data_IF_685836097275
#
_entry.id   IF_685836097275
#
_cell.length_a   1.000
_cell.length_b   1.000
_cell.length_c   1.000
_cell.angle_alpha   90.00
_cell.angle_beta   90.00
_cell.angle_gamma   90.00
#
_symmetry.space_group_name_H-M   'P 1'
#
loop_
_entity.id
_entity.type
_entity.pdbx_description
1 polymer ?
#
# COMPACT_ATOMS: atom_id res chain seq x y z
N UNK A 1 -6.59 -14.35 9.97
CA UNK A 1 -5.83 -12.93 10.42
C UNK A 1 -7.32 -12.01 11.04
N UNK A 2 -6.74 -11.51 12.11
CA UNK A 2 -7.15 -10.66 12.65
C UNK A 2 -6.44 -9.13 11.89
N UNK A 3 -7.35 -8.17 12.33
CA UNK A 3 -7.07 -6.65 12.05
C UNK A 3 -5.46 -6.48 12.12
N UNK A 4 -4.97 -6.62 14.05
CA UNK A 4 -3.56 -6.17 14.27
C UNK A 4 -2.72 -7.36 13.71
N UNK A 5 -2.76 -8.46 12.79
CA UNK A 5 -2.08 -9.39 12.22
C UNK A 5 -1.58 -8.57 10.68
N UNK A 6 -3.25 -8.60 9.73
CA UNK A 6 -3.17 -7.98 8.91
C UNK A 6 -2.00 -6.86 8.94
N UNK A 7 -2.51 -5.52 9.26
CA UNK A 7 -1.64 -4.41 9.46
C UNK A 7 -0.51 -4.83 9.62
N UNK A 8 -0.05 -5.25 10.40
CA UNK A 8 1.69 -5.57 10.70
C UNK A 8 2.27 -5.78 9.44
N UNK A 9 1.54 -7.40 8.39
CA UNK A 9 1.92 -7.71 7.68
C UNK A 9 1.66 -6.90 6.31
N UNK A 10 0.66 -6.03 6.12
CA UNK A 10 0.67 -4.82 5.20
C UNK A 10 1.96 -4.13 5.80
N UNK A 11 2.11 -3.39 6.36
CA UNK A 11 3.60 -2.25 7.13
C UNK A 11 4.46 -2.71 6.69
N UNK A 12 4.52 -4.42 7.14
CA UNK A 12 6.20 -4.69 6.55
C UNK A 12 6.44 -5.12 5.29
N UNK A 13 5.60 -5.30 4.15
CA UNK A 13 5.31 -5.94 3.21
C UNK A 13 5.40 -4.72 2.28
N UNK A 14 5.13 -3.26 2.92
CA UNK A 14 5.11 -1.76 2.17
C UNK A 14 6.83 -1.74 2.68
N UNK A 15 7.06 -1.40 3.48
CA UNK A 15 8.47 -1.01 3.79
C UNK A 15 9.43 -1.71 2.72
N UNK A 16 9.54 -2.78 2.40
CA UNK A 16 9.76 -3.73 1.62
C UNK A 16 9.73 -3.29 0.35
N UNK A 17 8.78 -2.76 -0.44
CA UNK A 17 8.41 -1.92 -1.60
C UNK A 17 9.13 -0.48 -1.58
N UNK A 18 9.06 0.60 -0.08
CA UNK A 18 9.95 1.19 -0.02
C UNK A 18 11.23 1.31 -0.11
N UNK A 19 11.91 0.84 0.52
CA UNK A 19 13.46 0.64 0.47
C UNK A 19 13.55 0.48 -1.20
N UNK A 20 13.00 -0.34 -1.50
CA UNK A 20 13.20 -0.96 -3.36
C UNK A 20 12.87 0.52 -4.45
N UNK A 21 12.20 1.22 -3.86
CA UNK A 21 11.82 2.60 -4.29
C UNK A 21 12.44 3.63 -4.13
N UNK A 22 12.54 4.24 -3.09
CA UNK A 22 14.07 4.65 -2.41
C UNK A 22 15.48 4.62 -2.91
N UNK A 23 15.49 3.33 -2.98
CA UNK A 23 17.27 3.16 -4.04
C UNK A 23 16.73 3.13 -5.54
N UNK A 24 16.10 3.83 -6.05
CA UNK A 24 15.58 3.71 -7.54
C UNK A 24 15.62 2.69 -7.63
N UNK A 25 15.06 1.60 -7.57
CA UNK A 25 15.32 -0.02 -7.99
C UNK A 25 13.06 -0.28 -8.28
N UNK A 26 12.50 -1.13 -9.13
CA UNK A 26 11.51 -1.09 -9.31
C UNK A 26 11.37 -2.06 -8.08
N UNK A 27 10.62 -2.00 -7.34
CA UNK A 27 9.46 -2.89 -6.63
C UNK A 27 9.18 -4.32 -6.80
N UNK A 28 9.79 -5.57 -6.26
CA UNK A 28 9.00 -6.59 -6.69
C UNK A 28 7.77 -7.08 -7.20
N UNK A 29 7.31 -7.76 -7.96
CA UNK A 29 5.79 -7.62 -8.54
C UNK A 29 5.17 -9.07 -7.31
N UNK A 30 6.06 -9.87 -7.16
CA UNK A 30 5.53 -10.78 -5.73
C UNK A 30 5.44 -9.89 -4.70
N UNK A 31 6.04 -8.91 -4.46
CA UNK A 31 6.16 -8.11 -2.76
C UNK A 31 4.49 -7.06 -3.23
N UNK A 32 4.62 -6.27 -4.28
CA UNK A 32 3.20 -5.66 -4.53
C UNK A 32 2.28 -6.32 -5.03
N UNK A 33 1.98 -8.05 -5.20
CA UNK A 33 1.22 -8.53 -5.54
C UNK A 33 0.54 -9.04 -4.25
N UNK A 34 1.55 -9.25 -3.10
CA UNK A 34 1.32 -9.42 -1.44
C UNK A 34 0.59 -8.69 -0.68
N UNK A 35 1.36 -7.43 -1.30
CA UNK A 35 0.76 -5.93 -0.39
C UNK A 35 -0.68 -5.94 -0.94
N UNK A 36 -1.11 -5.91 -2.24
CA UNK A 36 -2.65 -5.95 -3.03
C UNK A 36 -3.28 -6.78 -1.97
N UNK A 37 -2.87 -8.32 -1.64
CA UNK A 37 -3.95 -8.74 -1.27
C UNK A 37 -4.18 -8.45 0.38
N UNK A 38 -3.39 -8.31 1.16
CA UNK A 38 -2.90 -7.69 2.50
C UNK A 38 -4.09 -6.32 2.45
N UNK A 39 -3.97 -5.36 1.74
CA UNK A 39 -4.91 -4.16 1.05
C UNK A 39 -6.80 -4.57 0.92
N UNK A 40 -6.48 -5.92 0.37
CA UNK A 40 -8.08 -6.24 -0.18
C UNK A 40 -8.76 -6.92 1.31
N UNK A 41 -7.23 -7.57 1.86
CA UNK A 41 -7.57 -8.05 3.08
C UNK A 41 -8.38 -6.75 4.49
N UNK A 42 -7.67 -6.36 4.12
CA UNK A 42 -7.60 -5.06 5.42
C UNK A 42 -9.48 -4.19 4.89
N UNK A 43 -9.95 -4.19 3.70
CA UNK A 43 -11.37 -3.45 3.11
C UNK A 43 -12.08 -4.51 4.75
N UNK A 44 -12.08 -6.02 4.81
CA UNK A 44 -12.55 -6.47 5.70
C UNK A 44 -12.98 -5.93 6.65
N UNK A 45 -11.86 -5.18 7.44
CA UNK A 45 -11.94 -4.25 9.00
C UNK A 45 -12.07 -2.54 9.02
N UNK A 46 -12.55 -2.55 7.15
CA UNK A 46 -13.15 -0.79 7.04
C UNK A 46 -13.99 -0.62 7.44
N UNK A 47 -14.32 0.79 8.15
CA UNK A 47 -15.31 1.22 8.90
C UNK A 47 -16.03 2.55 8.09
N UNK A 48 -17.30 2.52 8.54
CA UNK A 48 -17.89 4.12 7.70
C UNK A 48 -16.98 5.49 7.89
N UNK A 49 -16.24 5.40 8.85
CA UNK A 49 -15.65 6.74 8.88
C UNK A 49 -14.70 6.93 8.05
N UNK A 50 -13.78 5.51 7.89
CA UNK A 50 -12.40 6.12 6.87
C UNK A 50 -12.70 5.25 5.91
N UNK A 51 -13.96 4.92 5.02
CA UNK A 51 -13.98 3.88 3.84
C UNK A 51 -13.79 4.88 2.84
N UNK A 52 -13.95 6.05 2.58
CA UNK A 52 -13.67 6.78 1.50
C UNK A 52 -12.02 6.95 0.87
N UNK A 53 -11.30 7.12 2.42
CA UNK A 53 -9.40 7.02 2.67
C UNK A 53 -9.49 5.82 2.22
N UNK A 54 -9.38 4.67 2.46
CA UNK A 54 -9.28 3.30 2.34
C UNK A 54 -10.17 3.01 0.74
N UNK A 55 -10.68 3.37 0.06
CA UNK A 55 -10.84 3.47 -1.20
C UNK A 55 -9.68 4.25 -1.96
N UNK A 56 -9.76 5.34 -1.86
CA UNK A 56 -8.29 6.30 -2.19
C UNK A 56 -6.95 5.42 -2.26
N UNK A 57 -6.78 4.67 -0.95
CA UNK A 57 -5.44 3.90 -0.86
C UNK A 57 -5.14 2.58 -1.55
N UNK A 58 -6.52 2.32 -1.38
CA UNK A 58 -6.78 0.69 -2.71
C UNK A 58 -6.39 1.12 -3.81
N UNK A 59 -7.18 2.03 -4.38
CA UNK A 59 -7.25 2.83 -5.87
C UNK A 59 -5.75 2.74 -6.08
N UNK A 60 -4.90 3.29 -5.28
CA UNK A 60 -3.78 3.95 -5.50
C UNK A 60 -2.60 2.54 -5.21
N UNK A 61 -3.06 1.51 -4.28
CA UNK A 61 -1.98 0.12 -4.47
C UNK A 61 -2.30 -0.56 -5.67
N UNK A 62 -3.62 -0.42 -6.60
CA UNK A 62 -3.65 -1.05 -7.92
C UNK A 62 -2.87 -0.44 -8.92
N UNK A 63 -2.53 1.28 -8.56
CA UNK A 63 -2.13 1.52 -9.56
C UNK A 63 -0.28 1.14 -9.46
N UNK A 64 -0.22 1.24 -8.34
CA UNK A 64 1.60 0.82 -8.50
C UNK A 64 2.00 -1.10 -8.98
N UNK A 65 0.93 -1.95 -8.17
CA UNK A 65 0.81 -2.93 -9.47
C UNK A 65 1.00 -2.43 -10.75
N UNK A 66 0.17 -2.09 -11.32
CA UNK A 66 0.00 -1.62 -13.18
C UNK A 66 1.26 -1.28 -13.39
N UNK A 67 1.43 -0.10 -12.54
CA UNK A 67 2.89 0.23 -12.56
C UNK A 67 4.29 -0.17 -12.85
N UNK A 68 4.29 -1.47 -12.03
CA UNK A 68 5.41 -2.12 -11.26
C UNK A 68 5.10 -3.33 -13.15
N UNK A 69 3.88 -4.03 -13.26
CA UNK A 69 3.64 -4.83 -14.41
C UNK A 69 4.02 -3.98 -15.80
N UNK A 70 4.15 -2.81 -15.89
CA UNK A 70 4.62 -2.02 -17.19
C UNK A 70 6.19 -1.79 -17.11
N UNK A 71 6.57 -2.02 -16.18
CA UNK A 71 8.34 -1.62 -15.79
C UNK A 71 8.25 0.08 -15.83
N UNK A 72 7.31 0.88 -15.32
CA UNK A 72 7.03 2.28 -15.51
C UNK A 72 7.58 2.80 -14.18
N UNK A 73 8.91 2.78 -13.80
CA UNK A 73 9.71 3.03 -12.93
C UNK A 73 9.56 4.16 -12.36
N UNK A 74 9.66 5.29 -12.75
CA UNK A 74 9.48 6.72 -12.19
C UNK A 74 8.10 6.71 -12.14
N UNK A 75 6.86 6.49 -12.15
CA UNK A 75 5.47 6.11 -12.00
C UNK A 75 5.45 5.29 -10.88
N UNK A 76 5.76 4.21 -10.72
CA UNK A 76 6.09 3.27 -9.38
C UNK A 76 6.41 4.19 -8.15
N UNK A 77 7.42 4.92 -8.30
CA UNK A 77 8.34 5.48 -7.24
C UNK A 77 7.43 6.43 -7.04
N UNK A 78 6.50 7.23 -7.88
CA UNK A 78 5.71 8.83 -7.30
C UNK A 78 4.46 8.14 -6.58
N UNK A 79 3.83 6.45 -7.06
CA UNK A 79 3.28 6.14 -6.67
C UNK A 79 3.09 5.62 -4.93
N UNK A 80 4.55 4.76 -4.84
CA UNK A 80 5.47 4.79 -3.72
C UNK A 80 5.17 5.57 -2.54
N UNK A 81 5.81 7.06 -3.30
CA UNK A 81 5.99 8.08 -1.68
C UNK A 81 4.43 8.95 -1.26
N UNK A 82 3.09 8.62 -2.25
CA UNK A 82 2.14 8.76 -2.50
C UNK A 82 1.03 8.01 -1.69
N UNK A 83 1.50 6.51 -1.94
CA UNK A 83 0.74 5.69 -0.70
C UNK A 83 1.51 5.73 0.86
N UNK A 84 2.61 5.91 0.95
CA UNK A 84 3.26 6.10 2.33
C UNK A 84 3.01 7.83 2.61
N UNK A 85 2.40 8.32 2.41
CA UNK A 85 1.83 9.86 2.98
C UNK A 85 0.40 9.42 3.12
N UNK A 86 -0.28 8.60 2.40
CA UNK A 86 -1.54 8.40 2.23
C UNK A 86 -1.78 7.23 3.70
N UNK A 87 -0.74 6.29 3.87
CA UNK A 87 -0.64 5.58 5.10
C UNK A 87 -0.49 6.25 6.88
N UNK A 88 0.46 7.07 6.30
CA UNK A 88 0.43 8.14 7.50
C UNK A 88 -0.81 9.24 7.98
N UNK A 89 -0.92 9.63 7.00
CA UNK A 89 -2.45 10.03 7.42
C UNK A 89 -3.55 9.13 7.53
N UNK A 90 -3.46 8.01 7.49
CA UNK A 90 -4.93 7.00 8.18
C UNK A 90 -4.06 6.89 9.34
N UNK A 91 -2.88 6.56 9.79
CA UNK A 91 -2.33 6.08 10.75
C UNK A 91 -2.78 7.39 12.04
N UNK A 92 -2.58 9.03 11.45
CA UNK A 92 -2.57 9.76 12.06
C UNK A 92 -4.17 10.59 13.00
N UNK A 93 -5.06 10.11 11.74
CA UNK A 93 -6.56 10.37 11.78
C UNK A 93 -7.18 9.54 12.36
N UNK A 94 -6.95 8.44 12.47
CA UNK A 94 -7.83 7.24 12.32
C UNK A 94 -6.80 6.23 13.58
N UNK A 95 -6.96 6.87 14.81
CA UNK A 95 -6.05 5.75 15.99
C UNK A 95 -6.54 4.49 15.98
N UNK A 96 -5.92 3.73 15.47
CA UNK A 96 -6.41 2.12 15.61
C UNK A 96 -4.86 1.49 16.48
#
# INVERSE_FOLDING_TARGET
MNFKQVKVLMDQCFQSIEESAKSGEMPSLDDVNEFIRLVKRMSTFTREDWADDFEDFNYMANQLHHAVNKGELGNAIQIVESLNDAQTYCHQSHRY
#
